data_IF_231829488201
#
_entry.id   IF_231829488201
#
_cell.length_a   1.000
_cell.length_b   1.000
_cell.length_c   1.000
_cell.angle_alpha   90.00
_cell.angle_beta   90.00
_cell.angle_gamma   90.00
#
_symmetry.space_group_name_H-M   'P 1'
#
loop_
_entity.id
_entity.type
_entity.pdbx_description
1 polymer ?
#
# COMPACT_ATOMS: atom_id res chain seq x y z
N UNK A 1 -4.14 -20.37 2.66
CA UNK A 1 -4.36 -20.43 1.51
C UNK A 1 -3.25 -18.82 1.30
N UNK A 2 -2.13 -18.56 0.48
CA UNK A 2 -1.45 -17.29 -0.14
C UNK A 2 -2.54 -17.01 -1.04
N UNK A 3 -3.26 -15.33 -0.50
CA UNK A 3 -3.60 -14.76 -1.08
C UNK A 3 -2.72 -13.73 -1.37
N UNK A 4 -2.72 -13.63 -2.48
CA UNK A 4 -1.75 -12.20 -3.40
C UNK A 4 -2.78 -11.42 -3.64
N UNK A 5 -2.22 -10.38 -3.38
CA UNK A 5 -2.97 -8.86 -3.60
C UNK A 5 -3.44 -9.37 -5.19
N UNK A 6 -4.76 -8.87 -5.29
CA UNK A 6 -5.36 -9.11 -6.91
C UNK A 6 -4.79 -7.34 -7.18
N UNK A 7 -4.25 -7.47 -8.22
CA UNK A 7 -3.45 -6.49 -9.43
C UNK A 7 -4.56 -6.36 -10.19
N UNK A 8 -5.06 -5.00 -10.48
CA UNK A 8 -6.22 -4.69 -11.64
C UNK A 8 -4.78 -3.05 -12.56
N UNK A 9 -5.26 -3.32 -13.70
CA UNK A 9 -4.64 -2.08 -14.12
C UNK A 9 -6.03 -0.78 -14.22
N UNK A 10 -5.76 0.29 -13.65
CA UNK A 10 -6.60 1.38 -14.05
C UNK A 10 -6.07 2.14 -15.06
N UNK A 11 -6.85 2.71 -15.90
CA UNK A 11 -7.00 3.59 -16.94
C UNK A 11 -5.52 3.75 -17.84
N UNK A 12 -5.46 4.53 -19.00
CA UNK A 12 -4.80 4.62 -20.15
C UNK A 12 -3.15 4.53 -19.67
N UNK A 13 -3.31 5.02 -18.59
CA UNK A 13 -1.50 5.07 -18.00
C UNK A 13 -1.30 4.09 -16.92
N UNK A 14 -2.37 2.90 -17.41
CA UNK A 14 -1.51 1.72 -16.35
C UNK A 14 -1.50 1.97 -14.92
N UNK A 15 -1.89 2.89 -14.19
CA UNK A 15 -1.35 2.35 -12.95
C UNK A 15 -2.44 1.25 -12.21
N UNK A 16 -1.36 0.49 -10.90
CA UNK A 16 -1.57 -0.38 -10.75
C UNK A 16 -2.46 0.25 -9.26
N UNK A 17 -3.90 -1.19 -9.35
CA UNK A 17 -4.70 -0.96 -8.12
C UNK A 17 -4.62 -2.09 -7.06
N UNK A 18 -4.34 -2.14 -6.30
CA UNK A 18 -4.14 -3.28 -4.88
C UNK A 18 -5.36 -3.36 -4.22
N UNK A 19 -6.13 -4.33 -4.80
CA UNK A 19 -6.67 -5.23 -3.33
C UNK A 19 -6.49 -5.94 -2.38
N UNK A 20 -7.01 -5.77 -0.98
CA UNK A 20 -6.65 -6.47 0.37
C UNK A 20 -7.57 -7.25 0.22
N UNK A 21 -7.15 -8.52 1.18
CA UNK A 21 -8.52 -9.05 1.30
C UNK A 21 -9.55 -8.75 2.11
N UNK A 22 -10.41 -8.69 1.68
CA UNK A 22 -11.86 -8.76 2.29
C UNK A 22 -12.17 -9.69 3.34
N UNK A 23 -12.15 -10.86 3.70
CA UNK A 23 -12.46 -11.52 4.53
C UNK A 23 -11.57 -11.67 5.36
N UNK A 24 -12.37 -11.30 6.69
CA UNK A 24 -12.03 -11.24 7.98
C UNK A 24 -10.30 -9.89 8.25
N UNK A 25 -11.16 -9.18 7.37
CA UNK A 25 -9.69 -7.73 7.32
C UNK A 25 -9.68 -7.08 8.80
N UNK A 26 -10.89 -7.08 9.55
CA UNK A 26 -10.19 -6.59 10.61
C UNK A 26 -9.24 -7.36 11.50
N UNK A 27 -9.94 -9.20 11.62
CA UNK A 27 -8.75 -9.73 12.54
C UNK A 27 -7.32 -10.27 11.79
N UNK A 28 -7.26 -9.43 10.47
CA UNK A 28 -6.15 -9.98 9.71
C UNK A 28 -5.01 -8.49 10.30
N UNK A 29 -5.66 -7.24 10.30
CA UNK A 29 -5.37 -5.97 10.67
C UNK A 29 -4.74 -6.16 11.90
N UNK A 30 -5.84 -6.45 12.76
CA UNK A 30 -4.80 -6.91 14.67
C UNK A 30 -4.18 -7.61 14.24
N UNK A 31 -3.68 -8.71 13.25
CA UNK A 31 -2.74 -10.16 13.23
C UNK A 31 -1.51 -9.18 12.82
N UNK A 32 -1.71 -8.14 11.70
CA UNK A 32 -0.70 -7.70 11.14
C UNK A 32 0.19 -6.54 12.32
N UNK A 33 -0.43 -5.97 13.52
CA UNK A 33 0.24 -5.41 14.52
C UNK A 33 0.79 -5.98 15.15
N UNK A 34 -0.12 -7.52 15.55
CA UNK A 34 0.71 -8.41 16.67
C UNK A 34 1.91 -8.93 16.43
N UNK A 35 1.96 -9.31 14.99
CA UNK A 35 3.37 -9.64 14.27
C UNK A 35 4.31 -8.13 13.58
N UNK A 36 3.94 -7.39 14.46
CA UNK A 36 5.14 -6.25 14.10
C UNK A 36 5.10 -5.68 12.42
N UNK A 37 4.11 -5.97 11.90
CA UNK A 37 4.34 -5.59 10.23
C UNK A 37 4.21 -4.74 10.14
N UNK A 38 3.82 -3.38 11.07
CA UNK A 38 3.88 -2.13 11.08
C UNK A 38 5.45 -1.63 10.77
N UNK A 39 6.10 -2.41 11.91
CA UNK A 39 8.01 -2.10 11.88
C UNK A 39 8.16 -2.67 10.50
N UNK A 40 7.57 -4.54 9.91
CA UNK A 40 8.44 -4.35 8.82
C UNK A 40 8.34 -3.51 7.60
N UNK A 41 7.14 -2.85 7.46
CA UNK A 41 6.58 -2.14 6.50
C UNK A 41 7.41 -0.65 6.26
N UNK A 42 7.75 -0.14 7.53
CA UNK A 42 8.77 0.89 7.67
C UNK A 42 10.12 0.70 7.33
N UNK A 43 10.49 -0.61 7.89
CA UNK A 43 11.86 -0.66 6.96
C UNK A 43 11.96 -0.81 5.79
N UNK A 44 10.74 -1.65 5.25
CA UNK A 44 10.86 -1.39 3.47
C UNK A 44 10.96 -1.06 3.21
N UNK A 45 9.86 0.47 3.45
CA UNK A 45 10.10 1.79 2.91
C UNK A 45 11.56 2.66 3.23
N UNK A 46 12.24 2.53 4.09
CA UNK A 46 13.45 3.20 4.13
C UNK A 46 14.56 2.64 3.22
N UNK A 47 14.35 0.83 2.94
CA UNK A 47 15.13 0.56 1.78
C UNK A 47 14.88 1.06 0.28
N UNK A 48 13.15 1.34 0.21
CA UNK A 48 12.85 2.10 -1.33
C UNK A 48 13.04 3.69 -1.10
N UNK A 49 13.10 4.56 0.12
CA UNK A 49 13.38 5.65 0.14
C UNK A 49 15.15 5.50 -0.65
N UNK A 50 16.20 4.72 -0.04
CA UNK A 50 17.04 5.03 -0.43
C UNK A 50 17.40 4.45 -1.83
N UNK A 51 16.66 3.35 -2.68
CA UNK A 51 16.60 3.36 -3.58
C UNK A 51 16.15 3.55 -4.90
N UNK A 52 15.09 4.53 -4.49
CA UNK A 52 14.22 5.38 -5.63
C UNK A 52 14.67 6.77 -5.38
N UNK A 53 15.25 7.18 -4.51
CA UNK A 53 16.16 8.65 -3.79
C UNK A 53 14.38 9.40 -3.63
N UNK A 54 13.62 9.19 -2.75
CA UNK A 54 12.05 9.46 -3.01
C UNK A 54 11.99 9.56 -0.95
N UNK A 55 11.13 10.15 -0.71
CA UNK A 55 10.63 10.35 0.47
C UNK A 55 9.21 9.52 0.82
N UNK A 56 8.79 9.26 1.22
CA UNK A 56 7.35 8.16 1.59
C UNK A 56 7.20 8.79 3.41
N UNK A 57 5.80 8.57 2.75
CA UNK A 57 4.47 9.05 3.88
C UNK A 57 3.97 8.04 4.38
N UNK A 58 3.95 7.72 5.18
CA UNK A 58 2.59 5.94 5.86
C UNK A 58 1.87 6.79 6.37
N UNK A 59 0.69 6.99 6.54
CA UNK A 59 -0.50 7.26 7.39
C UNK A 59 -1.21 5.73 7.75
N UNK A 60 -1.13 5.58 9.50
CA UNK A 60 -1.50 4.58 9.88
C UNK A 60 -2.77 4.68 10.71
N UNK A 61 -3.85 3.76 10.84
CA UNK A 61 -4.92 3.28 11.36
C UNK A 61 -4.78 2.23 12.17
N UNK A 62 -5.38 2.20 13.76
CA UNK A 62 -5.37 0.85 14.62
C UNK A 62 -6.31 0.31 14.31
N UNK A 63 -7.54 0.66 13.27
CA UNK A 63 -8.68 -0.14 12.93
C UNK A 63 -8.17 -0.77 11.23
N UNK A 64 -8.16 0.01 10.53
CA UNK A 64 -8.14 0.38 9.16
C UNK A 64 -6.14 -0.23 8.40
N UNK A 65 -5.44 -0.33 9.25
CA UNK A 65 -4.20 -0.53 8.95
C UNK A 65 -3.58 0.75 8.25
N UNK A 66 -3.27 0.40 6.88
CA UNK A 66 -2.03 1.50 6.44
C UNK A 66 -3.18 2.35 5.37
N UNK A 67 -3.39 3.55 6.41
CA UNK A 67 -4.30 4.03 4.95
C UNK A 67 -4.23 5.19 3.85
N UNK A 68 -2.90 5.11 4.27
CA UNK A 68 -2.50 6.15 2.63
C UNK A 68 -0.73 5.92 3.11
N UNK A 69 -0.26 5.87 1.49
CA UNK A 69 1.32 6.04 0.87
C UNK A 69 1.13 6.76 0.03
N UNK A 70 1.84 7.82 0.83
CA UNK A 70 2.49 8.81 0.51
C UNK A 70 3.63 8.88 -0.77
N UNK A 71 4.04 9.76 -1.71
CA UNK A 71 5.54 9.86 -2.43
C UNK A 71 5.75 10.79 -2.47
N UNK A 72 6.66 11.93 -1.88
CA UNK A 72 7.01 13.34 -1.92
C UNK A 72 5.85 14.35 -1.64
N UNK A 73 5.40 15.11 -2.05
CA UNK A 73 4.93 16.48 -1.59
C UNK A 73 3.21 15.58 -1.72
N UNK A 74 2.91 15.23 -2.96
CA UNK A 74 1.17 15.47 -3.76
C UNK A 74 0.03 14.14 -4.06
N UNK A 75 1.50 13.37 -4.23
CA UNK A 75 0.87 11.99 -5.36
C UNK A 75 0.84 11.27 -3.70
N UNK A 76 0.41 9.74 -4.22
CA UNK A 76 0.41 8.97 -3.18
C UNK A 76 -0.93 7.55 -3.67
N UNK A 77 -1.07 6.14 -2.90
CA UNK A 77 -1.71 5.64 -3.10
C UNK A 77 -2.66 6.36 -1.81
N UNK A 78 -4.43 6.03 -1.70
CA UNK A 78 -5.03 6.30 -0.61
C UNK A 78 -6.08 4.94 -0.71
N UNK A 79 -6.22 4.64 0.65
CA UNK A 79 -7.62 3.25 0.69
C UNK A 79 -8.43 3.57 0.21
N UNK A 80 -9.12 3.16 -0.80
CA UNK A 80 -10.77 3.22 -0.52
C UNK A 80 -11.56 2.28 -0.10
N UNK A 81 -12.05 2.31 1.12
CA UNK A 81 -12.36 1.61 2.46
C UNK A 81 -13.39 0.36 1.84
N UNK A 82 -14.06 1.40 0.72
CA UNK A 82 -16.11 0.44 1.35
C UNK A 82 -15.06 -0.68 -0.52
N UNK A 83 -14.08 -0.68 -1.23
CA UNK A 83 -13.44 -1.56 -2.22
C UNK A 83 -12.21 -2.45 -2.01
N UNK A 84 -11.54 -2.12 -0.19
CA UNK A 84 -10.48 -2.46 0.33
C UNK A 84 -9.82 -2.49 -0.72
N UNK A 85 -9.50 -1.59 -1.67
CA UNK A 85 -7.89 -1.26 -2.22
C UNK A 85 -7.50 0.00 -2.34
N UNK A 86 -6.45 -0.21 -2.72
CA UNK A 86 -5.33 1.04 -3.03
C UNK A 86 -5.56 1.65 -4.20
N UNK A 87 -5.79 3.10 -4.15
CA UNK A 87 -6.24 3.60 -5.88
C UNK A 87 -5.06 5.39 -5.72
N UNK A 88 -4.15 5.03 -6.42
CA UNK A 88 -3.53 6.26 -7.09
C UNK A 88 -4.11 7.81 -7.07
N UNK A 89 -3.81 8.47 -6.32
CA UNK A 89 -4.07 9.92 -6.18
C UNK A 89 -2.82 10.64 -6.86
N UNK A 90 -3.03 11.35 -7.79
CA UNK A 90 -1.87 12.56 -8.31
C UNK A 90 -1.23 12.10 -9.29
N UNK A 91 -0.90 10.73 -9.41
CA UNK A 91 0.09 9.66 -10.04
C UNK A 91 -0.45 10.05 -11.76
N UNK A 92 0.71 10.48 -12.42
CA UNK A 92 0.84 10.94 -13.67
C UNK A 92 1.69 9.75 -14.62
N UNK A 93 2.55 8.63 -13.93
CA UNK A 93 3.02 7.80 -14.95
C UNK A 93 3.06 6.70 -14.11
N UNK A 94 3.57 5.55 -14.65
CA UNK A 94 3.75 4.19 -14.10
C UNK A 94 4.84 4.36 -12.75
N UNK A 95 6.03 4.91 -13.44
CA UNK A 95 7.38 5.06 -12.99
C UNK A 95 6.94 5.71 -11.26
N UNK A 96 6.08 6.12 -11.61
CA UNK A 96 5.93 7.14 -10.15
C UNK A 96 4.90 6.41 -9.38
N UNK A 97 4.13 5.44 -10.05
CA UNK A 97 3.01 4.11 -9.30
C UNK A 97 4.03 2.99 -8.17
N UNK A 98 5.27 2.87 -9.46
CA UNK A 98 6.44 1.62 -9.20
C UNK A 98 6.35 1.46 -7.50
N UNK A 99 6.89 2.44 -6.35
CA UNK A 99 7.46 3.03 -5.23
C UNK A 99 6.54 2.49 -4.41
N UNK A 100 5.15 2.80 -5.16
CA UNK A 100 3.71 2.79 -3.83
C UNK A 100 3.25 1.76 -4.08
N UNK A 101 3.07 0.83 -5.03
CA UNK A 101 3.06 -0.19 -5.44
C UNK A 101 3.41 -1.50 -4.62
N UNK A 102 4.86 -1.18 -4.55
CA UNK A 102 6.04 -2.28 -3.84
C UNK A 102 5.24 -2.31 -2.82
N UNK A 103 5.09 -0.89 -1.64
CA UNK A 103 4.18 -1.04 -0.03
C UNK A 103 3.25 -1.50 -0.29
N UNK A 104 1.66 -1.27 -1.16
CA UNK A 104 0.83 -1.56 -0.78
C UNK A 104 1.03 -3.19 -0.87
N UNK A 105 1.91 -3.40 -2.15
CA UNK A 105 1.91 -5.51 -2.36
C UNK A 105 2.16 -5.98 -1.11
N UNK A 106 3.55 -5.37 -0.76
CA UNK A 106 4.15 -5.34 0.67
C UNK A 106 3.15 -5.80 1.80
N UNK A 107 2.54 -4.56 2.16
CA UNK A 107 1.20 -4.73 2.93
C UNK A 107 0.19 -5.62 2.80
N UNK A 108 -0.32 -5.83 1.64
CA UNK A 108 -1.11 -6.49 1.61
C UNK A 108 -0.32 -8.42 1.90
N UNK A 109 0.82 -8.40 1.59
CA UNK A 109 1.26 -9.88 1.66
C UNK A 109 1.47 -10.12 3.24
N UNK A 110 1.46 -9.52 4.18
CA UNK A 110 1.36 -9.56 5.13
C UNK A 110 0.07 -9.40 6.19
N UNK A 111 -0.44 -9.15 5.67
CA UNK A 111 -2.54 -9.35 6.29
C UNK A 111 -3.22 -10.74 5.85
#
# INVERSE_FOLDING_TARGET
MRIYPRVEIQDERAIPVVYLPDENYPERVSSFYQNKGREEIEEYVKFLEAYYEKDFRLFWDDHFGLKNIGLGINFGFDLEESSLCYIGHNIRSLDEAIPLFLVAVKYASLL
#
